data_IF_846024908398
#
_entry.id   IF_846024908398
#
_cell.length_a   1.000
_cell.length_b   1.000
_cell.length_c   1.000
_cell.angle_alpha   90.00
_cell.angle_beta   90.00
_cell.angle_gamma   90.00
#
_symmetry.space_group_name_H-M   'P 1'
#
loop_
_entity.id
_entity.type
_entity.pdbx_description
1 polymer ?
#
# COMPACT_ATOMS: atom_id res chain seq x y z
N UNK A 1 -13.58 1.59 46.29
CA UNK A 1 -14.25 0.88 45.43
C UNK A 1 -14.74 2.47 43.79
N UNK A 2 -14.84 3.39 44.06
CA UNK A 2 -15.39 4.56 42.93
C UNK A 2 -14.08 4.69 42.12
N UNK A 3 -12.92 4.94 42.66
CA UNK A 3 -11.82 5.01 41.73
C UNK A 3 -11.31 3.85 41.46
N UNK A 4 -11.78 2.34 41.17
CA UNK A 4 -11.74 1.30 40.59
C UNK A 4 -12.63 1.17 39.43
N UNK A 5 -13.90 1.66 39.59
CA UNK A 5 -15.21 1.79 38.49
C UNK A 5 -14.70 2.71 37.84
N UNK A 6 -14.11 4.39 37.88
CA UNK A 6 -13.71 4.96 37.04
C UNK A 6 -12.30 4.52 36.25
N UNK A 7 -11.49 3.66 36.71
CA UNK A 7 -10.17 3.27 35.76
C UNK A 7 -10.68 2.42 35.05
N UNK A 8 -11.68 1.32 35.17
CA UNK A 8 -12.28 0.31 34.36
C UNK A 8 -13.17 0.84 33.13
N UNK A 9 -13.85 2.24 33.18
CA UNK A 9 -14.11 2.63 32.10
C UNK A 9 -13.64 3.51 31.39
N UNK A 10 -12.53 4.03 31.85
CA UNK A 10 -11.51 4.68 30.76
C UNK A 10 -10.90 3.49 30.11
N UNK A 11 -10.35 2.45 31.00
CA UNK A 11 -10.06 1.48 29.96
C UNK A 11 -10.55 1.05 29.14
N UNK A 12 -12.25 0.87 29.43
CA UNK A 12 -13.29 0.62 28.16
C UNK A 12 -13.30 1.55 26.70
N UNK A 13 -12.77 3.03 27.48
CA UNK A 13 -13.44 3.75 26.49
C UNK A 13 -11.82 4.19 25.37
N UNK A 14 -10.51 3.55 26.50
CA UNK A 14 -9.53 3.31 25.22
C UNK A 14 -9.62 2.26 24.34
N UNK A 15 -10.16 1.05 24.49
CA UNK A 15 -10.19 0.21 23.83
C UNK A 15 -11.03 0.28 22.71
N UNK A 16 -12.44 0.80 23.14
CA UNK A 16 -13.35 1.11 22.03
C UNK A 16 -12.46 1.97 20.68
N UNK A 17 -11.79 2.74 21.44
CA UNK A 17 -11.21 3.85 20.65
C UNK A 17 -10.32 3.29 19.51
N UNK A 18 -9.85 2.19 20.20
CA UNK A 18 -8.68 0.98 19.09
C UNK A 18 -9.23 0.56 18.69
N UNK A 19 -10.41 -0.12 19.00
CA UNK A 19 -10.97 -0.97 17.93
C UNK A 19 -11.59 -0.28 16.78
N UNK A 20 -12.48 1.07 16.72
CA UNK A 20 -12.14 1.83 15.36
C UNK A 20 -11.73 2.32 15.04
N UNK A 21 -10.33 2.23 15.20
CA UNK A 21 -9.40 2.60 14.58
C UNK A 21 -8.73 1.30 13.90
N UNK A 22 -8.73 0.64 14.33
CA UNK A 22 -8.02 -1.18 13.92
C UNK A 22 -9.15 -1.40 12.83
N UNK A 23 -10.89 -1.42 13.35
CA UNK A 23 -11.24 -1.39 12.00
C UNK A 23 -11.64 -0.93 10.88
N UNK A 24 -11.33 0.91 11.16
CA UNK A 24 -11.34 1.49 9.62
C UNK A 24 -10.25 1.20 8.90
N UNK A 25 -8.96 0.87 9.34
CA UNK A 25 -8.11 0.60 9.04
C UNK A 25 -7.61 -0.25 8.36
N UNK A 26 -8.40 -1.51 8.29
CA UNK A 26 -8.77 -3.00 7.83
C UNK A 26 -9.43 -2.70 7.08
N UNK A 27 -10.75 -2.09 7.28
CA UNK A 27 -11.79 -2.12 6.12
C UNK A 27 -11.11 -0.92 4.97
N UNK A 28 -10.51 0.23 5.19
CA UNK A 28 -10.10 0.94 3.86
C UNK A 28 -8.66 -0.20 3.24
N UNK A 29 -8.31 -0.88 4.09
CA UNK A 29 -6.69 -1.74 3.19
C UNK A 29 -7.39 -2.83 2.13
N UNK A 30 -8.50 -3.35 2.61
CA UNK A 30 -9.32 -4.51 2.43
C UNK A 30 -9.79 -4.29 0.61
N UNK A 31 -10.72 -2.99 1.26
CA UNK A 31 -11.06 -2.53 0.18
C UNK A 31 -10.57 -2.00 -0.94
N UNK A 32 -9.20 -1.09 -0.92
CA UNK A 32 -7.72 -0.64 -1.59
C UNK A 32 -7.48 -1.62 -2.09
N UNK A 33 -7.11 -2.68 -2.12
CA UNK A 33 -6.55 -3.87 -2.73
C UNK A 33 -7.89 -4.63 -3.77
N UNK A 34 -9.14 -4.62 -2.93
CA UNK A 34 -10.22 -5.52 -3.62
C UNK A 34 -10.08 -4.36 -5.01
N UNK A 35 -10.04 -2.71 -4.89
CA UNK A 35 -9.87 -2.46 -6.16
C UNK A 35 -8.93 -2.59 -6.94
N UNK A 36 -7.61 -2.43 -6.63
CA UNK A 36 -6.30 -2.75 -7.41
C UNK A 36 -7.09 -4.32 -7.75
N UNK A 37 -7.17 -5.23 -7.46
CA UNK A 37 -7.48 -6.67 -7.65
C UNK A 37 -8.26 -6.86 -8.74
N UNK A 38 -9.61 -6.15 -8.78
CA UNK A 38 -10.66 -6.06 -9.59
C UNK A 38 -10.17 -4.71 -10.89
N UNK A 39 -9.59 -4.53 -10.92
CA UNK A 39 -9.09 -3.45 -12.58
C UNK A 39 -8.07 -4.44 -12.94
N UNK A 40 -7.29 -5.32 -12.46
CA UNK A 40 -6.21 -5.74 -13.25
C UNK A 40 -6.55 -7.66 -12.93
N UNK A 41 -7.85 -8.12 -13.00
CA UNK A 41 -8.38 -8.93 -13.38
C UNK A 41 -7.35 -10.51 -13.93
N UNK A 42 -6.99 -9.70 -15.09
CA UNK A 42 -5.95 -10.31 -16.07
C UNK A 42 -4.67 -10.80 -15.61
N UNK A 43 -4.16 -9.96 -14.73
CA UNK A 43 -2.97 -10.25 -14.65
C UNK A 43 -2.61 -10.66 -13.27
N UNK A 44 -3.49 -10.55 -12.19
CA UNK A 44 -3.20 -10.94 -11.58
C UNK A 44 -3.89 -12.63 -10.74
N UNK A 45 -2.42 -13.23 -9.85
CA UNK A 45 -3.36 -14.34 -9.83
C UNK A 45 -3.70 -15.22 -8.82
N UNK A 46 -4.30 -16.33 -8.25
CA UNK A 46 -5.14 -17.08 -7.27
C UNK A 46 -5.09 -16.79 -6.33
N UNK A 47 -3.59 -16.96 -5.70
CA UNK A 47 -2.58 -16.30 -4.45
C UNK A 47 -3.48 -15.42 -3.58
N UNK A 48 -2.45 -14.29 -4.79
CA UNK A 48 -3.41 -12.97 -4.43
C UNK A 48 -5.25 -12.38 -3.89
N UNK A 49 -6.13 -12.86 -4.66
CA UNK A 49 -7.38 -13.56 -4.20
C UNK A 49 -7.55 -14.07 -2.80
N UNK A 50 -6.95 -15.14 -3.03
CA UNK A 50 -7.35 -16.36 -2.09
C UNK A 50 -6.78 -15.44 -0.35
N UNK A 51 -5.58 -14.89 -0.55
CA UNK A 51 -5.39 -14.27 1.16
C UNK A 51 -6.37 -12.52 1.25
N UNK A 52 -6.70 -12.08 -0.19
CA UNK A 52 -8.20 -11.20 0.21
C UNK A 52 -9.07 -12.00 0.78
N UNK A 53 -10.00 -12.91 0.03
CA UNK A 53 -10.57 -13.64 0.62
C UNK A 53 -10.83 -13.84 1.83
N UNK A 54 -9.39 -14.33 3.09
CA UNK A 54 -9.19 -14.33 3.74
C UNK A 54 -9.03 -13.51 4.73
N UNK A 55 -9.12 -12.02 4.22
CA UNK A 55 -8.45 -10.51 4.81
C UNK A 55 -9.88 -9.91 5.64
N UNK A 56 -10.80 -10.69 4.07
CA UNK A 56 -12.39 -10.05 3.54
C UNK A 56 -13.21 -11.34 5.17
N UNK A 57 -12.91 -12.23 5.13
CA UNK A 57 -13.57 -13.05 6.68
C UNK A 57 -12.74 -12.81 7.90
N UNK A 58 -11.60 -12.53 7.88
CA UNK A 58 -11.33 -11.53 9.01
C UNK A 58 -11.83 -10.60 9.80
N UNK A 59 -11.99 -9.45 8.65
CA UNK A 59 -12.72 -7.84 8.73
C UNK A 59 -13.78 -8.23 9.31
N UNK A 60 -14.92 -9.60 8.66
CA UNK A 60 -16.11 -9.53 8.89
C UNK A 60 -16.07 -9.97 10.63
N UNK A 61 -15.64 -11.30 11.11
CA UNK A 61 -15.51 -11.52 11.86
C UNK A 61 -15.39 -10.43 12.98
N UNK A 62 -14.08 -9.59 13.09
CA UNK A 62 -14.09 -8.38 13.58
C UNK A 62 -14.79 -7.40 13.79
N UNK A 63 -16.15 -7.28 12.90
CA UNK A 63 -16.78 -6.43 12.56
C UNK A 63 -18.32 -7.10 13.85
N UNK A 64 -18.30 -8.71 13.66
CA UNK A 64 -19.76 -9.10 14.32
C UNK A 64 -18.96 -9.17 16.10
N UNK A 65 -17.36 -9.81 16.26
CA UNK A 65 -17.11 -9.37 17.70
C UNK A 65 -17.25 -7.88 18.18
N UNK A 66 -17.52 -7.22 17.74
CA UNK A 66 -16.88 -5.61 18.55
C UNK A 66 -17.78 -5.58 19.06
N UNK A 67 -19.15 -5.85 19.20
CA UNK A 67 -19.86 -5.51 20.51
C UNK A 67 -19.55 -6.45 21.71
N UNK A 68 -19.22 -7.68 21.23
CA UNK A 68 -19.08 -8.75 22.31
C UNK A 68 -17.67 -8.80 23.07
N UNK A 69 -16.75 -8.75 22.15
CA UNK A 69 -15.13 -9.02 22.70
C UNK A 69 -14.52 -8.16 21.62
N UNK A 70 -14.26 -6.74 21.98
CA UNK A 70 -13.46 -5.52 21.47
C UNK A 70 -11.68 -6.50 21.57
N UNK A 71 -11.40 -7.09 22.47
CA UNK A 71 -10.24 -7.18 22.39
C UNK A 71 -10.20 -8.48 20.89
N UNK A 72 -10.36 -9.87 21.14
CA UNK A 72 -10.37 -10.32 19.54
C UNK A 72 -10.66 -9.41 18.83
N UNK A 73 -11.97 -8.98 18.47
CA UNK A 73 -12.28 -7.81 17.15
C UNK A 73 -11.23 -6.72 16.92
N UNK A 74 -10.44 -6.54 17.86
CA UNK A 74 -9.03 -5.95 17.62
C UNK A 74 -8.24 -7.00 16.65
N UNK A 75 -7.87 -7.76 17.61
CA UNK A 75 -7.08 -8.93 16.93
C UNK A 75 -7.18 -9.54 15.30
N UNK A 76 -8.58 -9.77 15.47
CA UNK A 76 -9.18 -9.83 13.86
C UNK A 76 -9.09 -8.66 12.59
N UNK A 77 -9.31 -7.69 13.24
CA UNK A 77 -9.22 -6.38 12.28
C UNK A 77 -7.58 -6.50 11.96
N UNK A 78 -6.50 -6.60 12.67
CA UNK A 78 -5.24 -6.87 12.80
C UNK A 78 -4.76 -7.70 11.94
N UNK A 79 -5.35 -8.79 12.01
CA UNK A 79 -5.31 -9.81 10.98
C UNK A 79 -5.71 -10.00 9.54
N UNK A 80 -6.50 -9.01 9.34
CA UNK A 80 -7.28 -8.83 8.06
C UNK A 80 -6.17 -7.46 7.78
N UNK A 81 -5.84 -6.70 8.37
CA UNK A 81 -4.80 -5.44 7.55
C UNK A 81 -3.75 -6.55 6.92
N UNK A 82 -2.96 -6.97 7.72
CA UNK A 82 -1.65 -7.99 7.51
C UNK A 82 -1.86 -8.84 6.24
N UNK A 83 -3.14 -9.46 5.95
CA UNK A 83 -3.31 -10.78 5.11
C UNK A 83 -3.93 -9.68 3.96
N UNK A 84 -4.48 -8.39 4.02
CA UNK A 84 -4.56 -6.94 2.68
C UNK A 84 -3.17 -6.83 2.32
N UNK A 85 -2.34 -6.45 3.25
CA UNK A 85 -0.75 -5.80 3.05
C UNK A 85 -0.25 -7.15 1.96
N UNK A 86 -0.25 -8.64 2.39
CA UNK A 86 0.34 -9.71 1.54
C UNK A 86 -0.39 -10.22 0.25
N UNK A 87 -1.93 -9.87 -0.06
CA UNK A 87 -2.40 -9.74 -0.94
C UNK A 87 -2.11 -9.10 -1.70
N UNK A 88 -2.10 -7.60 -0.98
CA UNK A 88 -1.11 -6.29 -2.25
C UNK A 88 0.46 -6.68 -2.80
N UNK A 89 0.83 -7.60 -2.19
CA UNK A 89 2.42 -7.79 -1.89
C UNK A 89 2.21 -8.94 -3.25
N UNK A 90 1.64 -9.84 -2.94
CA UNK A 90 1.02 -10.95 -4.61
C UNK A 90 0.71 -10.20 -5.72
N UNK A 91 0.01 -9.41 -5.86
CA UNK A 91 -1.07 -8.75 -6.88
C UNK A 91 0.22 -7.70 -7.73
N UNK A 92 0.82 -7.13 -6.44
CA UNK A 92 2.37 -6.29 -7.40
C UNK A 92 3.21 -7.31 -8.13
N UNK A 93 3.32 -8.44 -7.38
CA UNK A 93 4.44 -9.41 -7.89
C UNK A 93 3.93 -10.08 -9.59
N UNK A 94 2.45 -10.05 -9.36
CA UNK A 94 1.91 -10.93 -10.72
C UNK A 94 2.05 -9.82 -11.73
N UNK A 95 1.55 -8.99 -11.57
CA UNK A 95 1.12 -7.35 -11.98
C UNK A 95 3.01 -7.22 -12.62
N UNK A 96 4.06 -7.48 -12.11
CA UNK A 96 5.72 -7.23 -12.83
C UNK A 96 5.52 -8.26 -13.81
N UNK A 97 5.75 -9.38 -13.13
CA UNK A 97 5.86 -10.49 -13.83
C UNK A 97 4.91 -10.60 -15.36
N UNK A 98 4.00 -10.68 -15.22
CA UNK A 98 2.75 -10.37 -16.40
C UNK A 98 3.35 -8.65 -17.38
N UNK A 99 3.91 -8.15 -16.90
CA UNK A 99 4.71 -6.79 -17.96
C UNK A 99 5.84 -7.53 -18.16
N UNK A 100 6.69 -8.48 -17.83
CA UNK A 100 7.79 -8.71 -18.27
C UNK A 100 7.41 -10.20 -19.47
N UNK A 101 6.46 -10.86 -19.30
CA UNK A 101 6.25 -12.01 -19.75
C UNK A 101 5.22 -10.62 -21.19
N UNK A 102 4.81 -9.75 -21.32
CA UNK A 102 4.66 -8.97 -22.59
C UNK A 102 5.83 -8.16 -22.86
N UNK A 103 6.99 -8.88 -23.42
CA UNK A 103 7.77 -7.40 -23.89
C UNK A 103 7.38 -7.21 -25.23
N UNK A 104 6.59 -6.16 -25.08
CA UNK A 104 6.01 -5.28 -26.63
C UNK A 104 7.25 -6.17 -27.28
N UNK A 105 6.65 -6.81 -28.29
CA UNK A 105 7.29 -7.02 -29.57
C UNK A 105 7.64 -6.32 -30.61
N UNK A 106 9.10 -6.02 -30.64
CA UNK A 106 10.26 -7.24 -30.78
C UNK A 106 9.44 -7.26 -32.28
N UNK A 107 9.00 -6.50 -33.36
CA UNK A 107 9.08 -5.99 -34.52
C UNK A 107 9.93 -5.16 -34.69
N UNK A 108 11.18 -5.96 -34.94
CA UNK A 108 11.81 -6.60 -36.02
C UNK A 108 12.01 -5.30 -37.28
N UNK A 109 13.57 -4.76 -37.57
CA UNK A 109 13.46 -3.87 -38.14
C UNK A 109 13.00 -4.64 -39.87
N UNK A 110 11.98 -4.39 -40.25
CA UNK A 110 11.85 -4.95 -41.26
C UNK A 110 10.53 -4.07 -41.53
N UNK A 111 10.73 -2.15 -42.00
CA UNK A 111 9.65 -1.63 -42.01
C UNK A 111 10.84 -0.22 -41.83
N UNK A 112 12.11 -0.45 -42.31
CA UNK A 112 13.34 0.47 -42.30
C UNK A 112 13.46 1.16 -43.77
N UNK A 113 12.87 0.20 -44.58
CA UNK A 113 12.98 0.37 -45.90
C UNK A 113 11.69 1.25 -46.85
N UNK A 114 11.99 2.42 -47.56
CA UNK A 114 11.22 2.75 -47.70
C UNK A 114 9.98 3.79 -47.32
N UNK A 115 10.28 5.03 -46.31
CA UNK A 115 9.78 5.69 -45.96
C UNK A 115 10.65 6.85 -45.21
N UNK A 116 11.61 7.77 -45.86
CA UNK A 116 11.63 9.17 -45.73
C UNK A 116 12.44 9.38 -43.81
N UNK A 117 14.07 9.30 -44.13
CA UNK A 117 14.73 10.35 -43.80
C UNK A 117 14.28 11.13 -42.49
N UNK A 118 15.18 10.51 -41.37
CA UNK A 118 15.97 11.91 -40.63
C UNK A 118 16.69 10.63 -39.82
N UNK A 119 17.78 10.44 -39.58
CA UNK A 119 18.97 10.36 -38.68
C UNK A 119 19.11 10.93 -37.59
N UNK A 120 19.05 10.31 -36.45
CA UNK A 120 20.56 10.70 -35.60
C UNK A 120 20.28 12.00 -34.31
N UNK A 121 20.49 11.83 -33.31
CA UNK A 121 21.48 11.78 -31.58
C UNK A 121 20.08 12.76 -31.29
N UNK A 122 20.34 12.99 -30.31
CA UNK A 122 20.27 13.89 -29.23
C UNK A 122 18.77 14.11 -28.46
N UNK A 123 18.24 13.29 -27.64
CA UNK A 123 17.24 13.49 -26.13
C UNK A 123 17.31 12.35 -25.72
N UNK A 124 17.23 13.09 -24.41
CA UNK A 124 16.15 12.92 -23.37
C UNK A 124 15.88 11.36 -23.26
N UNK A 125 16.07 10.30 -22.17
CA UNK A 125 15.15 10.38 -21.03
C UNK A 125 15.93 9.86 -20.09
N UNK A 126 16.64 10.27 -18.94
CA UNK A 126 16.61 10.25 -17.56
C UNK A 126 15.18 9.17 -16.83
N UNK A 127 15.20 8.14 -16.85
CA UNK A 127 14.44 7.75 -15.99
C UNK A 127 14.70 5.87 -15.62
N UNK A 128 16.22 6.43 -14.71
CA UNK A 128 16.65 5.33 -13.65
C UNK A 128 15.92 4.98 -12.54
N UNK A 129 15.15 4.51 -12.05
CA UNK A 129 14.91 3.71 -10.82
C UNK A 129 14.28 4.85 -9.90
N UNK A 130 12.72 4.56 -9.60
CA UNK A 130 12.46 5.08 -8.49
C UNK A 130 10.74 4.54 -8.05
N UNK A 131 10.66 3.24 -7.78
CA UNK A 131 9.32 2.79 -7.51
C UNK A 131 9.77 2.69 -5.76
N UNK A 132 9.30 3.45 -4.77
CA UNK A 132 9.26 3.17 -3.54
C UNK A 132 8.29 4.24 -2.78
N UNK A 133 7.32 4.32 -2.50
CA UNK A 133 6.60 5.23 -1.77
C UNK A 133 4.97 4.94 -1.48
N UNK A 134 4.64 3.86 -0.69
CA UNK A 134 3.12 3.83 -0.16
C UNK A 134 3.51 3.66 1.25
N UNK A 135 4.05 4.67 2.17
CA UNK A 135 3.83 4.55 3.34
C UNK A 135 2.55 4.64 4.25
N UNK A 136 1.95 4.59 5.18
CA UNK A 136 0.95 4.82 5.57
C UNK A 136 0.81 6.23 6.02
N UNK A 137 -0.23 7.33 6.01
CA UNK A 137 -0.37 8.00 6.83
C UNK A 137 -0.14 7.74 8.26
N UNK A 138 0.88 8.23 9.05
CA UNK A 138 1.18 8.44 10.16
C UNK A 138 0.84 9.57 10.73
N UNK A 139 -0.18 9.94 11.84
CA UNK A 139 -0.88 10.69 12.28
C UNK A 139 0.00 10.63 13.09
N UNK A 140 1.15 11.34 13.50
CA UNK A 140 2.39 11.55 14.86
C UNK A 140 3.21 12.49 14.66
N UNK A 141 3.37 13.55 15.26
CA UNK A 141 4.24 14.91 15.33
C UNK A 141 5.63 14.57 15.29
N UNK A 142 6.64 15.10 15.03
CA UNK A 142 7.91 15.85 15.80
C UNK A 142 8.56 16.45 14.78
N UNK A 143 9.29 17.53 15.41
CA UNK A 143 10.34 18.39 15.15
C UNK A 143 11.59 17.91 14.29
N UNK A 144 12.17 18.32 13.37
CA UNK A 144 13.88 17.75 13.17
C UNK A 144 14.10 18.95 12.15
N UNK A 145 14.61 19.70 11.73
CA UNK A 145 15.26 19.93 10.83
C UNK A 145 16.53 20.27 11.09
N UNK A 146 17.39 19.47 10.84
CA UNK A 146 18.91 19.57 11.29
C UNK A 146 19.75 18.57 9.93
N UNK A 147 20.78 19.44 9.22
CA UNK A 147 21.46 18.99 8.61
C UNK A 147 21.44 19.25 7.09
N UNK A 148 22.05 19.93 6.24
CA UNK A 148 23.58 20.47 6.68
C UNK A 148 23.95 20.37 5.02
N UNK A 149 23.75 21.62 4.55
CA UNK A 149 24.53 22.18 2.89
C UNK A 149 26.09 22.75 2.75
N UNK A 150 26.89 21.79 2.43
CA UNK A 150 27.88 22.33 2.48
C UNK A 150 28.27 23.36 1.16
N UNK A 151 29.54 24.38 1.60
CA UNK A 151 30.41 24.70 0.85
C UNK A 151 29.83 25.29 -0.41
N UNK A 152 29.59 26.71 -0.52
CA UNK A 152 30.04 27.18 -2.36
C UNK A 152 30.06 28.47 -2.35
N UNK A 153 31.06 28.94 -2.42
CA UNK A 153 31.63 30.30 -3.38
C UNK A 153 30.89 32.20 -3.61
N UNK A 154 31.90 32.78 -2.73
CA UNK A 154 32.61 33.81 -3.16
C UNK A 154 31.52 34.98 -3.71
N UNK A 155 31.87 35.94 -2.80
CA UNK A 155 30.99 37.03 -3.72
C UNK A 155 31.57 37.95 -4.59
N UNK A 156 30.49 38.99 -5.23
CA UNK A 156 31.17 40.25 -5.97
C UNK A 156 30.08 41.26 -5.34
N UNK A 157 30.48 42.71 -5.23
CA UNK A 157 30.46 44.13 -5.10
C UNK A 157 29.52 44.47 -3.75
#
# INVERSE_FOLDING_TARGET
>A
MLAAVAQERAAAERLARSLEQALFTAQSRVRAVSDYIDTRRGSIGPEARTRLAEAQRHLHAAADRRATDPADAIAHANAASTLAAEAQSLANGDVQAARRAYPRGGGGDMGAMLGGIIIGDLLSSGMRGGFGGWGPASFGGSTSSSGGGFLGGGGRF
#
